data_IF_476966355137
#
_entry.id   IF_476966355137
#
_cell.length_a   1.000
_cell.length_b   1.000
_cell.length_c   1.000
_cell.angle_alpha   90.00
_cell.angle_beta   90.00
_cell.angle_gamma   90.00
#
_symmetry.space_group_name_H-M   'P 1'
#
loop_
_entity.id
_entity.type
_entity.pdbx_description
1 polymer ?
#
# COMPACT_ATOMS: atom_id res chain seq x y z
N UNK A 1 -17.43 0.47 3.70
CA UNK A 1 -16.94 -0.67 4.08
C UNK A 1 -15.36 -0.95 4.87
N UNK A 2 -15.05 -2.25 5.47
CA UNK A 2 -14.60 -2.38 6.10
C UNK A 2 -12.92 -2.14 5.42
N UNK A 3 -12.10 -1.34 6.12
CA UNK A 3 -10.64 -1.36 5.17
C UNK A 3 -9.96 -2.95 5.53
N UNK A 4 -10.28 -3.27 6.85
CA UNK A 4 -8.75 -4.44 7.47
C UNK A 4 -9.72 -5.69 7.06
N UNK A 5 -10.54 -5.63 6.52
CA UNK A 5 -11.27 -7.08 5.67
C UNK A 5 -10.94 -7.31 4.47
N UNK A 6 -11.36 -5.79 3.60
CA UNK A 6 -10.44 -5.60 1.82
C UNK A 6 -9.27 -6.10 2.23
N UNK A 7 -8.47 -5.74 2.96
CA UNK A 7 -6.50 -5.92 3.12
C UNK A 7 -6.59 -7.51 3.26
N UNK A 8 -7.54 -7.87 4.29
CA UNK A 8 -7.11 -9.61 4.53
C UNK A 8 -7.09 -10.43 3.03
N UNK A 9 -8.32 -9.61 2.71
CA UNK A 9 -8.96 -10.76 1.34
C UNK A 9 -7.35 -10.86 0.17
N UNK A 10 -7.01 -9.48 0.34
CA UNK A 10 -5.56 -9.13 -1.22
C UNK A 10 -4.56 -10.11 -0.27
N UNK A 11 -4.42 -9.97 0.66
CA UNK A 11 -3.35 -10.72 1.38
C UNK A 11 -3.52 -12.42 0.85
N UNK A 12 -4.92 -12.33 0.94
CA UNK A 12 -5.16 -14.16 0.75
C UNK A 12 -4.84 -14.57 -0.81
N UNK A 13 -5.47 -13.23 -1.68
CA UNK A 13 -4.96 -13.62 -2.80
C UNK A 13 -3.44 -13.39 -3.55
N UNK A 14 -3.10 -12.61 -2.62
CA UNK A 14 -1.84 -12.36 -3.29
C UNK A 14 -0.33 -13.69 -2.40
N UNK A 15 -1.25 -14.65 -1.51
CA UNK A 15 -0.48 -15.32 -1.27
C UNK A 15 0.74 -16.14 -1.69
N UNK A 16 0.58 -16.62 -2.80
CA UNK A 16 1.48 -17.91 -3.67
C UNK A 16 2.58 -16.69 -3.69
N UNK A 17 2.27 -15.61 -4.45
CA UNK A 17 3.42 -14.44 -5.18
C UNK A 17 4.44 -14.29 -3.97
N UNK A 18 4.09 -14.12 -2.85
CA UNK A 18 4.42 -14.06 -1.24
C UNK A 18 5.50 -15.20 -1.48
N UNK A 19 4.93 -16.25 -1.19
CA UNK A 19 5.90 -17.55 -0.47
C UNK A 19 6.77 -17.48 -1.67
N UNK A 20 6.40 -17.44 -3.44
CA UNK A 20 7.40 -17.76 -4.24
C UNK A 20 8.35 -16.87 -3.88
N UNK A 21 8.55 -15.54 -3.87
CA UNK A 21 9.54 -14.49 -3.37
C UNK A 21 10.16 -14.68 -2.23
N UNK A 22 9.84 -15.37 -1.01
CA UNK A 22 10.27 -15.71 -0.15
C UNK A 22 10.37 -14.42 0.63
N UNK A 23 8.87 -13.81 0.75
CA UNK A 23 8.12 -13.07 1.28
C UNK A 23 7.74 -13.06 2.94
N UNK A 24 8.15 -12.52 3.82
CA UNK A 24 7.25 -12.66 5.31
C UNK A 24 6.53 -11.76 5.72
N UNK A 25 5.09 -11.84 5.47
CA UNK A 25 3.88 -11.10 5.68
C UNK A 25 3.48 -10.84 7.22
N UNK A 26 3.93 -9.61 7.69
CA UNK A 26 3.22 -9.81 8.81
C UNK A 26 2.05 -8.30 8.90
N UNK A 27 1.56 -7.99 9.70
CA UNK A 27 -0.06 -7.51 9.59
C UNK A 27 -0.10 -6.74 11.24
N UNK A 28 -0.17 -5.23 11.34
CA UNK A 28 -0.62 -4.80 12.47
C UNK A 28 -1.68 -3.82 12.59
N UNK A 29 -3.02 -4.44 12.16
CA UNK A 29 -3.96 -4.02 12.02
C UNK A 29 -5.24 -3.55 13.24
N UNK A 30 -5.74 -1.97 13.10
CA UNK A 30 -6.24 -1.78 13.87
C UNK A 30 -7.35 -2.29 14.36
N UNK A 31 -7.65 -2.64 15.61
CA UNK A 31 -8.94 -3.59 16.41
C UNK A 31 -10.45 -2.72 15.63
N UNK A 32 -9.64 -0.97 16.17
CA UNK A 32 -11.14 -0.38 15.90
C UNK A 32 -10.87 0.81 14.85
N UNK A 33 -11.55 0.40 13.67
CA UNK A 33 -11.37 1.62 12.17
C UNK A 33 -13.04 2.24 11.84
N UNK A 34 -12.93 3.20 11.46
CA UNK A 34 -14.47 3.41 11.11
C UNK A 34 -14.58 2.89 9.39
N UNK A 35 -15.99 2.63 9.36
CA UNK A 35 -16.21 2.46 8.15
C UNK A 35 -15.96 3.46 7.07
N UNK A 36 -15.53 3.09 5.70
CA UNK A 36 -14.62 3.98 4.69
C UNK A 36 -16.01 3.78 3.63
N UNK A 37 -16.41 4.95 3.28
CA UNK A 37 -17.08 5.26 1.86
C UNK A 37 -16.45 5.18 0.67
N UNK A 38 -16.47 3.90 0.12
CA UNK A 38 -15.53 3.74 -1.48
C UNK A 38 -16.15 2.24 -1.93
N UNK A 39 -15.13 2.30 -3.00
CA UNK A 39 -15.47 0.99 -3.76
C UNK A 39 -14.65 0.21 -3.28
N UNK A 40 -15.14 -1.16 -3.00
CA UNK A 40 -14.29 -1.91 -2.51
C UNK A 40 -13.33 -2.76 -3.10
N UNK A 41 -13.81 -2.59 -4.55
CA UNK A 41 -12.79 -3.26 -5.17
C UNK A 41 -11.43 -2.48 -5.83
N UNK A 42 -11.82 -1.35 -6.07
CA UNK A 42 -10.67 -0.24 -6.44
C UNK A 42 -9.62 -0.22 -5.43
N UNK A 43 -10.42 -0.13 -3.90
CA UNK A 43 -9.64 0.42 -2.98
C UNK A 43 -9.07 -1.20 -2.97
N UNK A 44 -9.35 -2.29 -2.83
CA UNK A 44 -8.75 -3.79 -3.56
C UNK A 44 -7.75 -3.78 -4.09
N UNK A 45 -7.96 -3.15 -5.67
CA UNK A 45 -6.97 -3.11 -6.73
C UNK A 45 -5.60 -1.95 -5.94
N UNK A 46 -5.95 -1.19 -5.68
CA UNK A 46 -4.88 -0.14 -4.85
C UNK A 46 -4.01 -1.30 -3.81
N UNK A 47 -4.47 -1.76 -2.48
CA UNK A 47 -3.63 -2.80 -1.98
C UNK A 47 -2.99 -3.62 -2.65
N UNK A 48 -3.62 -4.31 -3.67
CA UNK A 48 -3.00 -5.33 -4.43
C UNK A 48 -1.91 -4.97 -4.57
N UNK A 49 -2.28 -3.98 -5.33
CA UNK A 49 -1.04 -2.68 -6.46
C UNK A 49 0.56 -2.66 -5.34
N UNK A 50 0.10 -2.12 -4.17
CA UNK A 50 0.93 -1.60 -3.43
C UNK A 50 1.87 -3.11 -2.99
N UNK A 51 1.20 -3.92 -2.91
CA UNK A 51 1.71 -4.87 -1.90
C UNK A 51 2.31 -6.22 -3.19
N UNK A 52 2.06 -5.85 -4.56
CA UNK A 52 3.42 -6.49 -5.39
C UNK A 52 4.17 -5.78 -5.72
N UNK A 53 4.31 -4.17 -5.83
CA UNK A 53 5.40 -3.29 -5.83
C UNK A 53 6.16 -4.01 -4.83
N UNK A 54 5.68 -3.65 -3.31
CA UNK A 54 6.89 -4.24 -2.21
C UNK A 54 7.96 -5.85 -2.71
N UNK A 55 6.67 -6.73 -3.11
CA UNK A 55 7.43 -8.01 -3.23
C UNK A 55 8.30 -7.56 -4.32
N UNK A 56 8.10 -6.96 -5.36
CA UNK A 56 9.02 -7.15 -6.48
C UNK A 56 10.19 -6.25 -6.08
N UNK A 57 9.60 -5.00 -5.19
CA UNK A 57 11.48 -4.35 -4.61
C UNK A 57 11.67 -5.35 -3.85
N UNK A 58 11.54 -6.00 -2.99
CA UNK A 58 12.63 -7.20 -2.55
C UNK A 58 12.59 -8.53 -3.42
N UNK A 59 12.71 -8.43 -4.58
CA UNK A 59 12.95 -9.45 -5.22
C UNK A 59 14.89 -9.99 -5.17
N UNK A 60 15.05 -10.94 -6.12
CA UNK A 60 15.53 -12.00 -5.56
C UNK A 60 17.63 -11.68 -5.47
N UNK A 61 17.36 -9.85 -5.66
CA UNK A 61 18.95 -9.29 -5.72
C UNK A 61 19.10 -8.81 -4.43
N UNK A 62 18.12 -8.96 -3.33
CA UNK A 62 18.27 -8.13 -1.93
C UNK A 62 18.48 -9.27 -1.31
N UNK A 63 19.81 -8.69 -0.31
CA UNK A 63 20.50 -9.42 0.49
C UNK A 63 19.92 -9.56 1.63
N UNK A 64 19.26 -9.92 2.57
CA UNK A 64 18.73 -9.81 4.48
C UNK A 64 17.37 -10.38 3.98
N UNK A 65 16.77 -9.94 5.14
CA UNK A 65 15.16 -10.51 5.02
C UNK A 65 14.42 -9.55 4.22
N UNK A 66 13.23 -10.73 3.66
CA UNK A 66 12.20 -9.81 2.91
C UNK A 66 10.93 -9.70 3.83
N UNK A 67 10.75 -8.70 4.25
CA UNK A 67 9.99 -8.37 5.37
C UNK A 67 8.97 -7.46 4.57
N UNK A 68 7.53 -7.91 4.46
CA UNK A 68 6.57 -6.94 4.23
C UNK A 68 5.68 -6.72 5.41
N UNK A 69 5.60 -5.45 5.76
CA UNK A 69 4.59 -5.34 6.78
C UNK A 69 2.96 -4.30 6.52
N UNK A 70 2.14 -4.82 6.57
CA UNK A 70 1.26 -4.19 6.40
C UNK A 70 0.74 -3.58 7.66
N UNK A 71 -0.06 -2.55 7.92
CA UNK A 71 -0.62 -1.84 8.91
C UNK A 71 -1.58 -0.97 9.07
N UNK A 72 -2.54 -1.02 9.80
CA UNK A 72 -3.92 0.08 9.44
C UNK A 72 -3.60 1.20 11.05
N UNK A 73 -4.34 2.20 10.86
CA UNK A 73 -4.55 2.99 11.89
C UNK A 73 -5.51 3.71 11.86
N UNK A 74 -6.27 4.31 12.89
CA UNK A 74 -7.12 5.46 12.85
C UNK A 74 -6.17 6.68 12.70
N UNK A 75 -6.89 7.70 11.94
CA UNK A 75 -6.34 9.39 11.79
C UNK A 75 -6.63 10.33 12.71
N UNK A 76 -6.09 11.37 12.98
CA UNK A 76 -6.16 12.27 13.90
C UNK A 76 -8.03 13.22 13.35
N UNK A 77 -8.06 12.79 11.76
CA UNK A 77 -9.54 13.24 11.72
C UNK A 77 -10.35 12.26 11.63
N UNK A 78 -9.98 11.18 12.33
CA UNK A 78 -10.94 10.08 12.40
C UNK A 78 -10.97 9.20 11.13
N UNK A 79 -10.44 9.37 9.90
CA UNK A 79 -10.57 8.27 9.07
C UNK A 79 -9.30 6.90 9.17
N UNK A 80 -8.96 6.80 8.20
CA UNK A 80 -8.02 5.51 8.23
C UNK A 80 -7.04 5.62 7.23
N UNK A 81 -5.84 5.16 8.30
CA UNK A 81 -4.68 5.05 7.62
C UNK A 81 -3.85 3.73 7.48
N UNK A 82 -3.38 3.06 5.85
CA UNK A 82 -3.12 1.80 5.48
C UNK A 82 -1.61 2.43 5.18
N UNK A 83 -0.55 1.32 5.80
CA UNK A 83 0.54 1.26 5.33
C UNK A 83 1.27 0.70 4.85
N UNK A 84 2.12 0.10 4.08
CA UNK A 84 2.46 -0.63 3.44
C UNK A 84 4.49 -0.81 3.50
N UNK A 85 4.93 -1.51 4.04
CA UNK A 85 6.30 -1.13 3.98
C UNK A 85 7.13 -2.45 3.38
N UNK A 86 7.99 -1.90 2.80
CA UNK A 86 8.82 -2.81 2.34
C UNK A 86 10.23 -2.76 3.15
N UNK A 87 10.97 -4.45 3.41
CA UNK A 87 12.93 -3.94 3.95
C UNK A 87 13.54 -4.23 2.46
N UNK A 88 12.96 -3.64 1.07
CA UNK A 88 14.08 -3.80 0.31
C UNK A 88 14.67 -2.60 -0.40
N UNK A 89 15.64 -2.16 -0.82
CA UNK A 89 16.73 -1.22 -1.07
C UNK A 89 15.94 0.43 -0.57
N UNK A 90 14.46 0.46 -0.65
CA UNK A 90 14.24 1.84 -1.16
C UNK A 90 14.54 2.17 -2.52
N UNK A 91 14.06 3.73 -2.34
CA UNK A 91 13.78 4.62 -3.30
C UNK A 91 14.45 5.82 -3.12
N UNK A 92 15.20 6.17 -4.01
CA UNK A 92 16.71 7.42 -3.71
C UNK A 92 15.39 8.28 -3.36
N UNK A 93 15.85 9.54 -2.66
CA UNK A 93 15.05 10.27 -1.71
C UNK A 93 14.43 11.25 -3.01
N UNK A 94 15.14 11.49 -4.07
CA UNK A 94 15.40 12.40 -5.31
C UNK A 94 13.72 11.79 -6.01
N UNK A 95 13.57 10.30 -6.16
CA UNK A 95 12.65 10.10 -6.51
C UNK A 95 11.75 9.33 -5.92
N UNK A 96 11.11 9.80 -4.63
CA UNK A 96 9.87 9.80 -3.88
C UNK A 96 8.59 9.94 -4.10
N UNK A 97 8.33 11.55 -4.77
CA UNK A 97 7.35 11.80 -5.44
C UNK A 97 7.40 11.43 -7.02
N UNK A 98 8.59 10.94 -7.80
CA UNK A 98 8.38 10.66 -9.24
C UNK A 98 7.81 9.52 -9.23
N UNK A 99 8.03 8.34 -8.26
CA UNK A 99 7.10 7.13 -8.41
C UNK A 99 5.90 7.06 -8.92
N UNK A 100 5.08 8.21 -8.56
CA UNK A 100 3.77 8.65 -8.84
C UNK A 100 3.17 8.91 -10.07
N UNK A 101 4.84 9.48 -10.98
CA UNK A 101 4.48 9.70 -12.64
C UNK A 101 4.12 8.80 -13.12
N UNK A 102 3.15 8.81 -13.69
CA UNK A 102 2.58 7.80 -14.89
C UNK A 102 3.27 7.08 -15.86
N UNK A 103 4.23 7.21 -15.88
CA UNK A 103 5.15 6.56 -16.89
C UNK A 103 7.00 6.16 -16.00
N UNK A 104 6.91 6.60 -15.10
CA UNK A 104 8.28 6.12 -13.85
C UNK A 104 8.35 4.57 -13.56
N UNK A 105 8.87 4.12 -14.27
CA UNK A 105 9.21 2.69 -13.74
C UNK A 105 10.92 2.52 -13.90
N UNK A 106 11.38 1.58 -12.51
CA UNK A 106 12.33 1.15 -12.50
C UNK A 106 12.55 -0.45 -13.06
N UNK A 107 11.81 -0.56 -13.54
CA UNK A 107 12.17 -2.35 -14.42
C UNK A 107 10.96 -2.25 -15.53
N UNK A 108 11.40 -3.08 -16.44
CA UNK A 108 11.14 -3.55 -17.42
C UNK A 108 9.89 -3.96 -17.86
N UNK A 109 9.16 -4.50 -16.77
CA UNK A 109 7.81 -4.99 -16.84
C UNK A 109 6.88 -3.67 -16.64
N UNK A 110 7.43 -2.67 -16.78
CA UNK A 110 5.89 -1.27 -16.75
C UNK A 110 5.17 -1.58 -15.55
N UNK A 111 5.33 -1.48 -14.80
CA UNK A 111 4.52 -2.06 -13.25
C UNK A 111 4.52 -0.68 -12.53
N UNK A 112 5.27 0.14 -12.97
CA UNK A 112 5.50 1.56 -12.60
C UNK A 112 4.17 2.29 -12.66
N UNK A 113 3.40 1.86 -13.82
CA UNK A 113 2.28 2.64 -13.57
C UNK A 113 0.75 2.38 -12.76
N UNK A 114 1.08 1.29 -12.00
CA UNK A 114 0.43 0.76 -11.01
C UNK A 114 0.20 2.26 -10.31
N UNK A 115 1.02 2.53 -9.57
CA UNK A 115 1.38 3.63 -8.74
C UNK A 115 0.25 4.94 -8.83
N UNK A 116 0.43 5.73 -10.52
CA UNK A 116 -0.08 6.59 -10.89
C UNK A 116 -1.60 6.43 -10.57
N UNK A 117 -1.61 5.08 -10.87
CA UNK A 117 -3.70 4.85 -10.97
C UNK A 117 -3.94 4.38 -9.68
N UNK A 118 -3.03 3.92 -8.66
CA UNK A 118 -3.64 4.18 -7.00
C UNK A 118 -3.76 5.30 -6.30
N UNK A 119 -2.66 6.59 -7.09
CA UNK A 119 -2.88 7.74 -6.67
C UNK A 119 -4.26 8.46 -7.28
N UNK A 120 -4.65 8.10 -8.07
CA UNK A 120 -5.77 9.05 -8.76
C UNK A 120 -6.96 8.21 -7.67
N UNK A 121 -7.18 6.78 -7.97
CA UNK A 121 -8.13 6.29 -6.93
C UNK A 121 -8.02 6.49 -5.77
N UNK A 122 -7.27 6.50 -4.89
CA UNK A 122 -7.35 7.21 -3.52
C UNK A 122 -7.51 8.96 -3.34
N UNK A 123 -7.10 9.57 -4.50
CA UNK A 123 -7.42 11.08 -4.74
C UNK A 123 -9.26 10.67 -4.92
N UNK A 124 -9.38 10.29 -5.97
CA UNK A 124 -10.67 10.34 -6.19
C UNK A 124 -11.86 9.76 -5.00
N UNK A 125 -11.28 9.29 -3.96
CA UNK A 125 -12.18 8.39 -2.48
C UNK A 125 -11.67 9.82 -1.52
N UNK A 126 -10.97 10.87 -2.09
CA UNK A 126 -10.78 11.98 -0.87
C UNK A 126 -10.04 11.73 0.12
N UNK A 127 -8.54 10.56 -0.76
CA UNK A 127 -7.57 10.78 0.46
C UNK A 127 -6.24 11.05 -0.28
N UNK A 128 -4.98 10.56 0.58
CA UNK A 128 -4.09 10.83 0.01
C UNK A 128 -3.01 9.65 -0.50
N UNK A 129 -2.25 9.48 -1.38
CA UNK A 129 -1.29 8.38 -1.26
C UNK A 129 0.03 9.35 -0.97
N UNK A 130 0.84 8.81 -0.33
CA UNK A 130 2.59 9.01 -0.35
C UNK A 130 3.38 8.08 -0.18
N UNK A 131 4.98 8.67 -0.15
CA UNK A 131 5.86 7.70 0.11
C UNK A 131 6.88 8.33 1.19
N UNK A 132 7.50 7.52 1.62
CA UNK A 132 8.55 7.86 2.63
C UNK A 132 9.81 6.71 2.79
N UNK A 133 10.93 7.28 3.06
CA UNK A 133 11.56 6.29 3.01
C UNK A 133 11.83 5.30 5.02
N UNK A 134 11.70 4.27 4.56
CA UNK A 134 11.52 3.12 6.01
C UNK A 134 13.15 3.66 6.73
N UNK A 135 12.74 3.49 8.51
CA UNK A 135 13.58 4.17 9.15
C UNK A 135 15.39 3.52 8.92
N UNK A 136 14.92 2.03 8.56
CA UNK A 136 16.57 1.16 8.48
C UNK A 136 16.56 0.89 6.57
N UNK A 137 15.58 0.61 6.36
CA UNK A 137 15.36 0.20 4.43
C UNK A 137 14.41 0.34 4.10
N UNK A 138 14.18 0.26 2.81
CA UNK A 138 13.16 0.20 2.54
C UNK A 138 12.12 1.13 2.20
N UNK A 139 10.77 0.97 1.87
CA UNK A 139 9.82 1.94 1.61
C UNK A 139 8.62 1.89 2.13
N UNK A 140 8.06 2.90 2.47
CA UNK A 140 6.79 3.15 3.00
C UNK A 140 5.53 3.66 2.05
N UNK A 141 4.69 2.90 1.53
CA UNK A 141 3.52 3.67 0.92
C UNK A 141 2.60 3.59 1.49
N UNK A 142 1.86 4.86 1.89
CA UNK A 142 0.69 5.05 2.33
C UNK A 142 -0.21 6.11 2.47
N UNK A 143 -1.49 5.43 2.20
CA UNK A 143 -2.36 6.27 2.18
C UNK A 143 -3.89 6.47 3.12
N UNK A 144 -4.44 7.44 3.18
CA UNK A 144 -5.25 8.00 3.98
C UNK A 144 -6.96 7.68 3.03
N UNK A 145 -7.87 7.43 4.29
CA UNK A 145 -9.18 7.72 3.62
C UNK A 145 -10.33 8.44 4.76
N UNK A 146 -10.94 8.90 4.05
CA UNK A 146 -12.19 9.80 5.17
C UNK A 146 -12.67 8.83 6.00
N UNK A 147 -13.16 8.76 6.59
CA UNK A 147 -14.47 7.72 6.88
C UNK A 147 -15.98 8.10 6.48
N UNK A 148 -16.57 6.95 6.35
CA UNK A 148 -17.80 7.34 5.45
C UNK A 148 -18.87 7.78 6.60
N UNK A 149 -19.45 9.46 6.00
CA UNK A 149 -20.19 9.88 6.71
C UNK A 149 -21.33 9.72 6.94
N UNK A 150 -22.15 9.70 7.97
CA UNK A 150 -23.50 8.91 8.43
C UNK A 150 -24.17 10.09 7.81
N UNK A 151 -24.94 9.55 6.80
CA UNK A 151 -25.69 10.45 5.30
C UNK A 151 -26.88 10.89 6.08
N UNK A 152 -27.15 10.45 7.11
CA UNK A 152 -28.80 10.59 7.84
C UNK A 152 -28.16 11.96 8.84
N UNK A 153 -27.26 12.60 8.72
CA UNK A 153 -27.16 13.76 9.18
C UNK A 153 -27.74 14.97 8.15
#
# INVERSE_FOLDING_TARGET
MAINEAILEVIALTRSEVVKNGVSVQTQLAEVLPLIQGDRVQLQQVILNLIINAVEAMSPHAAGARDLLIRTAKTKSGGALVAVRDSGPGVDPANLERIFDAFFSTKADGLGMGLSICRAIIQAHGGRLSATRGSARGTILRFTLPAATNSAS
#
